data_IF_544502641351
#
_entry.id   IF_544502641351
#
_cell.length_a   1.000
_cell.length_b   1.000
_cell.length_c   1.000
_cell.angle_alpha   90.00
_cell.angle_beta   90.00
_cell.angle_gamma   90.00
#
_symmetry.space_group_name_H-M   'P 1'
#
loop_
_entity.id
_entity.type
_entity.pdbx_description
1 polymer ?
#
# COMPACT_ATOMS: atom_id res chain seq x y z
N UNK A 1 22.61 41.92 74.96
CA UNK A 1 22.80 42.65 74.10
C UNK A 1 23.42 41.86 73.15
N UNK A 2 24.17 41.39 72.92
CA UNK A 2 25.22 40.37 72.22
C UNK A 2 24.54 39.76 71.21
N UNK A 3 23.79 39.45 71.24
CA UNK A 3 23.04 38.43 70.80
C UNK A 3 22.07 38.65 69.93
N UNK A 4 21.76 40.07 70.04
CA UNK A 4 20.67 41.23 68.84
C UNK A 4 21.51 41.39 68.17
N UNK A 5 23.14 42.08 67.89
CA UNK A 5 23.47 41.60 67.12
C UNK A 5 24.43 40.71 66.20
N UNK A 6 23.98 39.81 66.62
CA UNK A 6 24.39 38.34 65.85
C UNK A 6 23.38 38.39 65.15
N UNK A 7 21.66 38.24 65.28
CA UNK A 7 20.90 38.03 64.55
C UNK A 7 20.99 39.12 63.56
N UNK A 8 20.63 40.44 63.86
CA UNK A 8 20.84 41.58 62.65
C UNK A 8 22.13 41.26 61.59
N UNK A 9 23.14 41.20 61.96
CA UNK A 9 24.27 40.41 61.35
C UNK A 9 23.99 39.49 59.95
N UNK A 10 23.32 38.45 60.69
CA UNK A 10 22.78 37.38 60.03
C UNK A 10 21.55 37.63 58.89
N UNK A 11 20.87 38.59 59.38
CA UNK A 11 19.61 38.89 58.71
C UNK A 11 20.01 40.11 56.97
N UNK A 12 21.11 40.46 56.84
CA UNK A 12 21.85 41.29 55.82
C UNK A 12 22.84 40.55 55.18
N UNK A 13 22.92 39.61 55.34
CA UNK A 13 23.30 38.51 54.10
C UNK A 13 22.89 38.17 53.14
N UNK A 14 21.50 37.68 53.84
CA UNK A 14 20.26 37.18 52.89
C UNK A 14 19.48 37.79 51.26
N UNK A 15 19.99 39.26 51.53
CA UNK A 15 19.67 39.96 50.66
C UNK A 15 20.21 40.02 49.26
N UNK A 16 21.23 39.96 48.84
CA UNK A 16 22.04 40.79 47.74
C UNK A 16 21.93 39.00 46.66
N UNK A 17 21.44 38.24 46.89
CA UNK A 17 21.35 37.26 45.13
C UNK A 17 20.47 37.63 44.64
N UNK A 18 19.89 38.90 44.04
CA UNK A 18 18.97 38.86 43.04
C UNK A 18 19.58 38.82 41.69
N UNK A 19 20.20 37.02 41.61
CA UNK A 19 20.48 36.89 40.28
C UNK A 19 19.09 36.96 39.75
N UNK A 20 19.45 37.59 38.22
CA UNK A 20 18.24 37.71 37.75
C UNK A 20 17.71 36.37 36.87
N UNK A 21 16.62 35.84 37.08
CA UNK A 21 16.35 34.75 36.63
C UNK A 21 15.79 35.35 35.23
N UNK A 22 16.96 35.20 34.02
CA UNK A 22 16.97 35.27 32.71
C UNK A 22 15.85 34.43 32.26
N UNK A 23 14.60 35.23 31.73
CA UNK A 23 13.24 34.52 31.31
C UNK A 23 14.42 34.04 30.07
N UNK A 24 14.81 32.82 30.15
CA UNK A 24 14.91 32.07 28.87
C UNK A 24 13.57 31.47 28.40
N UNK A 25 13.04 33.02 27.56
CA UNK A 25 12.05 32.42 26.67
C UNK A 25 12.88 31.26 25.24
N UNK A 26 12.08 30.14 26.00
CA UNK A 26 11.98 29.27 24.35
C UNK A 26 12.09 30.12 23.03
N UNK A 27 12.87 29.77 22.07
CA UNK A 27 12.85 30.70 21.16
C UNK A 27 12.03 29.97 20.24
N UNK A 28 10.77 30.90 19.60
CA UNK A 28 9.19 30.14 18.85
C UNK A 28 9.84 28.73 17.93
N UNK A 29 9.38 27.72 19.05
CA UNK A 29 9.50 26.87 17.93
C UNK A 29 8.86 26.90 16.32
N UNK A 30 9.70 27.33 15.42
CA UNK A 30 9.40 27.32 14.21
C UNK A 30 8.03 26.12 14.11
N UNK A 31 6.98 26.46 13.35
CA UNK A 31 5.79 24.95 13.34
C UNK A 31 5.98 24.19 12.16
N UNK A 32 6.71 23.34 12.27
CA UNK A 32 7.05 22.35 11.85
C UNK A 32 6.26 22.28 11.26
N UNK A 33 5.75 22.09 9.59
CA UNK A 33 4.31 21.73 9.05
C UNK A 33 3.78 20.23 9.47
N UNK A 34 2.74 19.99 10.46
CA UNK A 34 2.18 18.73 10.59
C UNK A 34 2.68 17.81 9.55
N UNK A 35 3.83 16.82 9.65
CA UNK A 35 4.35 15.98 8.21
C UNK A 35 2.68 15.00 8.57
N UNK A 36 2.31 15.23 7.05
CA UNK A 36 0.98 14.87 6.34
C UNK A 36 0.78 13.31 7.04
N UNK A 37 -0.39 13.10 7.81
CA UNK A 37 -0.56 11.65 8.92
C UNK A 37 -1.28 11.25 7.38
N UNK A 38 -0.58 9.87 7.18
CA UNK A 38 -1.35 9.01 6.11
C UNK A 38 -2.38 8.93 6.04
N UNK A 39 -3.42 9.58 5.29
CA UNK A 39 -4.67 8.81 4.78
C UNK A 39 -5.15 7.86 5.66
N UNK A 40 -5.98 7.71 6.37
CA UNK A 40 -7.04 6.54 6.63
C UNK A 40 -7.09 6.49 5.90
N UNK A 41 -7.02 5.54 4.62
CA UNK A 41 -7.55 5.09 3.11
C UNK A 41 -6.90 4.88 2.12
N UNK A 42 -5.22 5.30 2.42
CA UNK A 42 -4.30 4.26 1.95
C UNK A 42 -4.77 2.78 2.01
N UNK A 43 -5.18 2.16 1.00
CA UNK A 43 -5.97 0.66 0.88
C UNK A 43 -4.98 -0.07 1.68
N UNK A 44 -5.29 -0.83 3.14
CA UNK A 44 -4.70 -1.74 3.48
C UNK A 44 -3.77 -2.55 2.91
N UNK A 45 -2.55 -1.66 3.14
CA UNK A 45 -1.43 -3.25 2.50
C UNK A 45 -1.51 -4.25 3.54
N UNK A 46 -1.94 -5.31 2.58
CA UNK A 46 -1.86 -6.72 3.35
C UNK A 46 -0.75 -7.19 3.94
N UNK A 47 -0.60 -7.19 5.29
CA UNK A 47 0.28 -7.82 6.00
C UNK A 47 1.00 -9.21 5.45
N UNK A 48 2.09 -8.82 4.99
CA UNK A 48 2.78 -9.70 4.25
C UNK A 48 4.22 -9.53 4.24
N UNK A 49 5.34 -10.07 3.45
CA UNK A 49 6.42 -9.53 2.85
C UNK A 49 6.58 -10.00 1.58
N UNK A 50 6.83 -8.30 0.73
CA UNK A 50 6.54 -8.17 -0.75
C UNK A 50 8.54 -7.82 -1.07
N UNK A 51 8.93 -8.65 -2.21
CA UNK A 51 10.28 -8.19 -2.87
C UNK A 51 9.94 -6.94 -3.35
N UNK A 52 10.37 -5.76 -3.26
CA UNK A 52 10.60 -4.39 -3.81
C UNK A 52 11.69 -3.48 -4.37
N UNK A 53 12.24 -3.63 -5.47
CA UNK A 53 13.31 -2.90 -5.34
C UNK A 53 14.96 -3.22 -5.59
N UNK A 54 14.35 -4.90 -5.49
CA UNK A 54 15.58 -6.03 -5.18
C UNK A 54 15.54 -6.65 -3.77
N UNK A 55 14.67 -5.40 -2.39
CA UNK A 55 15.03 -5.99 -1.62
C UNK A 55 13.59 -6.25 -0.91
N UNK A 56 13.65 -7.22 0.38
CA UNK A 56 12.50 -8.26 1.14
C UNK A 56 12.06 -6.90 2.02
N UNK A 57 10.68 -6.42 1.66
CA UNK A 57 10.03 -5.50 2.71
C UNK A 57 8.89 -6.41 3.29
N UNK A 58 9.04 -6.59 4.85
CA UNK A 58 7.89 -7.16 5.21
C UNK A 58 7.02 -5.97 6.20
N UNK A 59 5.63 -6.60 5.32
CA UNK A 59 4.92 -5.26 6.29
C UNK A 59 4.05 -5.91 6.69
N UNK A 60 4.08 -5.76 8.17
CA UNK A 60 3.62 -6.15 9.58
C UNK A 60 2.41 -5.15 10.59
N UNK A 61 1.15 -4.79 10.65
CA UNK A 61 0.70 -4.02 11.48
C UNK A 61 0.55 -2.63 10.51
N UNK A 62 0.97 -2.53 9.80
CA UNK A 62 1.07 -1.14 8.89
C UNK A 62 2.62 -0.44 8.71
N UNK A 63 3.51 -1.36 9.29
CA UNK A 63 4.75 -0.81 9.80
C UNK A 63 5.39 -1.63 8.54
N UNK A 64 6.13 -1.42 8.07
CA UNK A 64 7.48 -1.44 6.65
C UNK A 64 8.34 -1.47 6.74
N UNK A 65 9.39 -2.75 6.93
CA UNK A 65 10.29 -2.86 7.53
C UNK A 65 11.47 -3.79 6.49
N UNK A 66 12.49 -3.19 5.91
CA UNK A 66 13.32 -4.44 5.64
C UNK A 66 13.46 -5.80 6.16
N UNK A 67 13.60 -6.63 5.44
CA UNK A 67 14.04 -7.95 6.21
C UNK A 67 15.91 -8.16 6.09
N UNK A 68 16.60 -8.03 6.89
CA UNK A 68 17.95 -8.06 7.66
C UNK A 68 18.43 -9.19 7.61
N UNK A 69 17.58 -10.24 8.26
CA UNK A 69 17.68 -11.30 8.53
C UNK A 69 16.89 -12.84 8.26
N UNK A 70 17.11 -13.85 7.94
CA UNK A 70 15.89 -14.75 7.82
C UNK A 70 14.85 -15.26 8.58
N UNK A 71 13.48 -15.11 7.80
CA UNK A 71 12.97 -14.80 8.90
C UNK A 71 11.81 -16.04 8.64
N UNK A 72 11.29 -16.73 9.76
CA UNK A 72 10.55 -18.00 10.17
C UNK A 72 9.30 -17.35 10.81
N UNK A 73 8.48 -17.29 9.67
CA UNK A 73 6.93 -17.20 9.60
C UNK A 73 6.15 -18.82 11.15
N UNK A 74 5.10 -17.81 11.54
CA UNK A 74 4.84 -18.84 12.70
C UNK A 74 4.04 -19.89 11.99
N UNK A 75 4.20 -20.10 10.33
CA UNK A 75 3.45 -21.60 9.99
C UNK A 75 3.96 -22.03 9.53
N UNK A 76 5.45 -21.67 9.96
CA UNK A 76 7.07 -22.98 9.52
C UNK A 76 7.71 -22.62 8.21
N UNK A 77 7.06 -21.64 7.67
CA UNK A 77 7.91 -20.77 6.12
C UNK A 77 9.04 -19.75 6.31
N UNK A 78 9.95 -20.66 6.44
CA UNK A 78 11.42 -19.79 6.17
C UNK A 78 11.75 -18.84 4.83
N UNK A 79 11.97 -17.57 5.22
CA UNK A 79 12.13 -16.15 4.15
C UNK A 79 13.25 -15.84 4.47
N UNK A 80 14.01 -15.95 3.15
CA UNK A 80 15.33 -15.97 3.39
C UNK A 80 15.74 -14.13 3.09
N UNK A 81 17.05 -13.87 3.59
CA UNK A 81 17.12 -12.38 2.64
C UNK A 81 17.72 -12.69 1.08
N UNK A 82 17.60 -13.72 0.78
CA UNK A 82 18.23 -13.71 -0.66
C UNK A 82 16.94 -13.58 -1.59
N UNK A 83 15.74 -13.66 -0.84
CA UNK A 83 14.44 -13.73 -1.30
C UNK A 83 13.70 -15.30 -1.53
N UNK A 84 14.67 -16.65 -1.07
CA UNK A 84 14.11 -17.78 -1.25
C UNK A 84 12.77 -18.36 0.17
N UNK A 85 11.65 -18.41 -0.16
CA UNK A 85 10.77 -18.99 0.14
C UNK A 85 10.50 -20.28 0.46
N UNK A 86 11.14 -21.01 1.79
CA UNK A 86 11.08 -22.43 2.09
C UNK A 86 9.36 -22.41 2.38
N UNK A 87 8.84 -23.20 1.75
CA UNK A 87 7.65 -23.77 2.55
C UNK A 87 7.12 -24.64 3.96
N UNK A 88 6.67 -25.08 4.78
CA UNK A 88 6.72 -26.15 5.50
C UNK A 88 6.91 -27.74 5.03
N UNK A 89 6.40 -27.79 3.69
CA UNK A 89 6.50 -28.74 2.71
C UNK A 89 7.95 -29.05 2.07
N UNK A 90 8.81 -28.33 2.65
CA UNK A 90 10.27 -28.24 2.19
C UNK A 90 10.66 -27.96 0.09
N UNK A 91 9.13 -27.29 0.04
CA UNK A 91 8.93 -26.90 -1.42
C UNK A 91 9.83 -25.59 -0.78
N UNK A 92 10.97 -24.93 -2.43
CA UNK A 92 11.39 -23.61 -2.49
C UNK A 92 11.04 -23.08 -3.37
N UNK A 93 10.63 -21.59 -3.40
CA UNK A 93 10.56 -20.42 -4.02
C UNK A 93 11.35 -19.38 -4.49
N UNK A 94 11.75 -18.79 -5.55
CA UNK A 94 12.55 -17.79 -5.50
C UNK A 94 11.41 -16.76 -5.53
N UNK A 95 11.92 -15.31 -4.86
CA UNK A 95 10.30 -14.39 -5.27
C UNK A 95 11.29 -13.50 -6.23
N UNK A 96 10.30 -12.93 -7.18
CA UNK A 96 10.64 -11.94 -8.14
C UNK A 96 10.09 -10.73 -7.61
N UNK A 97 10.76 -9.44 -8.10
CA UNK A 97 10.27 -8.39 -8.50
C UNK A 97 8.70 -8.46 -8.37
N UNK A 98 8.08 -7.31 -7.64
CA UNK A 98 6.52 -7.51 -6.93
C UNK A 98 5.69 -8.84 -6.41
N UNK A 99 6.72 -10.01 -6.60
CA UNK A 99 6.34 -11.17 -5.68
C UNK A 99 5.99 -10.88 -3.71
N UNK A 100 4.85 -10.97 -3.75
CA UNK A 100 3.73 -11.33 -2.34
C UNK A 100 4.04 -12.80 -1.88
N UNK A 101 4.11 -12.44 -0.21
CA UNK A 101 4.29 -13.50 0.73
C UNK A 101 3.10 -13.16 1.69
N UNK A 102 1.97 -13.78 2.10
CA UNK A 102 1.62 -13.47 3.29
C UNK A 102 2.04 -13.99 4.58
N UNK A 103 1.45 -13.28 5.23
CA UNK A 103 2.12 -13.66 6.63
C UNK A 103 1.95 -15.57 7.32
N UNK A 104 0.75 -15.81 6.31
CA UNK A 104 -0.14 -17.28 6.28
C UNK A 104 1.17 -18.11 5.60
N UNK A 105 2.31 -17.99 4.47
CA UNK A 105 3.18 -18.50 3.55
C UNK A 105 2.55 -19.04 2.72
N UNK A 106 1.79 -18.11 2.25
CA UNK A 106 0.88 -18.01 0.72
C UNK A 106 1.71 -17.37 -0.08
N UNK A 107 2.33 -18.07 -1.55
CA UNK A 107 3.26 -17.10 -2.33
C UNK A 107 2.03 -16.65 -2.97
N UNK A 108 1.69 -15.35 -3.59
CA UNK A 108 0.87 -14.74 -4.46
C UNK A 108 2.15 -14.11 -5.79
N UNK A 109 2.30 -14.66 -7.06
CA UNK A 109 3.21 -14.09 -7.91
C UNK A 109 2.63 -12.79 -8.64
N UNK A 110 3.28 -11.82 -9.49
CA UNK A 110 2.89 -10.52 -10.10
C UNK A 110 2.26 -10.94 -10.91
N UNK A 111 1.89 -11.88 -11.60
CA UNK A 111 1.01 -12.64 -12.31
C UNK A 111 -0.32 -12.98 -12.08
N UNK A 112 -0.55 -14.15 -10.80
CA UNK A 112 -1.97 -14.45 -10.13
C UNK A 112 -1.88 -13.21 -9.48
N UNK A 113 -1.54 -12.18 -8.98
CA UNK A 113 -2.39 -10.91 -8.33
C UNK A 113 -2.83 -10.35 -9.56
N UNK A 114 -2.13 -9.71 -10.65
CA UNK A 114 -2.89 -8.88 -11.68
C UNK A 114 -3.94 -10.12 -12.39
N UNK A 115 -3.72 -11.35 -12.52
CA UNK A 115 -4.84 -12.06 -13.20
C UNK A 115 -6.33 -11.92 -11.81
N UNK A 116 -5.94 -12.08 -11.06
CA UNK A 116 -7.13 -12.25 -9.53
C UNK A 116 -7.33 -10.67 -9.59
N UNK A 117 -6.92 -9.84 -9.51
CA UNK A 117 -7.44 -8.38 -9.94
C UNK A 117 -8.59 -7.99 -11.07
N UNK A 118 -7.81 -8.50 -12.40
CA UNK A 118 -8.75 -8.60 -13.54
C UNK A 118 -10.18 -9.52 -13.25
N UNK A 119 -9.65 -10.51 -12.81
CA UNK A 119 -11.16 -11.14 -12.10
C UNK A 119 -12.16 -10.55 -11.14
N UNK A 120 -11.69 -10.10 -10.33
CA UNK A 120 -12.61 -9.35 -9.33
C UNK A 120 -13.23 -8.15 -9.41
N UNK A 121 -12.25 -7.33 -10.87
CA UNK A 121 -12.79 -6.22 -11.44
C UNK A 121 -13.74 -6.41 -12.17
N UNK A 122 -13.86 -7.72 -12.97
CA UNK A 122 -14.65 -8.06 -13.76
C UNK A 122 -16.43 -8.16 -12.68
N UNK A 123 -15.74 -9.38 -11.81
CA UNK A 123 -16.77 -9.07 -11.24
C UNK A 123 -17.90 -8.15 -10.34
N UNK A 124 -16.83 -7.20 -10.16
CA UNK A 124 -17.39 -5.66 -9.00
C UNK A 124 -18.22 -4.63 -10.40
N UNK A 125 -17.40 -4.93 -11.46
CA UNK A 125 -18.34 -4.56 -12.93
C UNK A 125 -19.47 -5.06 -13.05
N UNK A 126 -19.82 -6.51 -13.61
CA UNK A 126 -20.88 -7.52 -12.97
C UNK A 126 -21.85 -7.35 -11.99
N UNK A 127 -21.29 -7.21 -10.85
CA UNK A 127 -21.93 -6.83 -9.40
C UNK A 127 -22.40 -5.34 -9.66
N UNK A 128 -21.95 -4.40 -9.70
CA UNK A 128 -22.33 -2.89 -10.22
C UNK A 128 -23.55 -2.87 -11.40
N UNK A 129 -22.99 -3.34 -12.35
CA UNK A 129 -24.01 -3.61 -13.26
C UNK A 129 -24.55 -4.89 -14.09
N UNK A 130 -25.51 -5.40 -13.28
CA UNK A 130 -26.11 -6.82 -13.26
C UNK A 130 -26.66 -6.64 -14.89
N UNK A 131 -26.47 -7.52 -15.85
CA UNK A 131 -27.63 -7.83 -17.13
C UNK A 131 -26.55 -6.44 -18.25
N UNK A 132 -25.75 -5.83 -17.62
CA UNK A 132 -25.33 -4.74 -18.53
C UNK A 132 -24.04 -5.76 -19.83
N UNK A 133 -23.62 -6.59 -19.41
CA UNK A 133 -22.91 -7.33 -20.84
C UNK A 133 -23.57 -8.36 -20.98
N UNK A 134 -24.63 -8.80 -21.00
CA UNK A 134 -25.50 -9.78 -22.01
C UNK A 134 -26.17 -8.85 -23.07
N UNK A 135 -26.49 -7.54 -22.72
CA UNK A 135 -27.12 -6.43 -22.87
C UNK A 135 -25.90 -6.20 -24.13
N UNK A 136 -25.22 -5.44 -23.79
CA UNK A 136 -23.92 -5.35 -24.75
C UNK A 136 -23.16 -6.49 -26.13
N UNK A 137 -23.41 -7.91 -25.32
CA UNK A 137 -23.21 -9.25 -25.78
C UNK A 137 -24.24 -9.46 -26.89
N UNK A 138 -25.19 -9.21 -26.65
CA UNK A 138 -26.51 -8.90 -27.55
C UNK A 138 -26.67 -7.94 -28.78
N UNK A 139 -26.09 -6.77 -28.18
CA UNK A 139 -25.98 -5.90 -29.10
C UNK A 139 -24.77 -5.88 -29.92
N UNK A 140 -23.60 -6.31 -29.70
CA UNK A 140 -22.70 -6.89 -30.25
C UNK A 140 -22.89 -8.02 -31.50
N UNK A 141 -23.50 -8.78 -30.89
CA UNK A 141 -24.19 -9.99 -32.31
C UNK A 141 -24.98 -9.10 -33.09
N UNK A 142 -26.20 -8.40 -32.69
CA UNK A 142 -27.20 -7.78 -33.47
C UNK A 142 -26.19 -6.83 -34.81
N UNK A 143 -25.18 -6.39 -34.21
CA UNK A 143 -24.65 -5.64 -34.84
C UNK A 143 -23.81 -5.98 -35.92
N UNK A 144 -22.93 -7.19 -35.48
CA UNK A 144 -22.41 -7.89 -36.24
C UNK A 144 -23.53 -8.79 -37.61
N UNK A 145 -24.55 -9.04 -37.05
CA UNK A 145 -25.21 -9.88 -37.83
C UNK A 145 -26.00 -8.56 -38.92
N UNK A 146 -25.90 -7.44 -38.42
CA UNK A 146 -26.97 -6.35 -39.47
C UNK A 146 -25.48 -5.73 -40.34
N UNK A 147 -24.12 -5.60 -40.40
CA UNK A 147 -22.78 -5.77 -40.72
C UNK A 147 -22.65 -6.81 -41.65
N UNK A 148 -22.92 -8.54 -41.59
CA UNK A 148 -22.87 -8.86 -42.69
C UNK A 148 -23.92 -9.36 -43.66
N UNK A 149 -25.36 -8.20 -43.07
CA UNK A 149 -26.41 -8.32 -43.88
C UNK A 149 -26.36 -7.16 -44.99
N UNK A 150 -25.89 -6.03 -44.50
CA UNK A 150 -25.28 -5.31 -45.56
C UNK A 150 -24.38 -5.37 -46.52
N UNK A 151 -23.18 -5.86 -45.74
CA UNK A 151 -22.23 -6.75 -46.52
C UNK A 151 -22.85 -7.40 -47.72
N UNK A 152 -23.67 -8.23 -47.57
CA UNK A 152 -24.24 -9.33 -48.57
C UNK A 152 -25.08 -8.93 -49.57
N UNK A 153 -25.55 -7.71 -48.95
CA UNK A 153 -27.05 -6.96 -49.87
C UNK A 153 -25.68 -5.67 -50.63
N UNK A 154 -24.88 -5.43 -49.97
CA UNK A 154 -24.05 -4.28 -51.03
C UNK A 154 -23.54 -5.46 -51.82
N UNK A 155 -23.19 -6.29 -51.36
CA UNK A 155 -22.46 -7.38 -53.10
C UNK A 155 -23.17 -7.83 -53.96
N UNK A 156 -24.65 -7.95 -53.24
CA UNK A 156 -25.80 -8.27 -54.53
C UNK A 156 -25.53 -7.37 -55.33
N UNK A 157 -26.01 -5.92 -54.79
CA UNK A 157 -26.00 -5.13 -55.50
C UNK A 157 -25.16 -4.49 -56.64
N UNK A 158 -23.67 -4.67 -56.32
CA UNK A 158 -22.37 -4.80 -57.11
C UNK A 158 -22.64 -5.72 -58.10
N UNK A 159 -22.91 -7.17 -57.77
CA UNK A 159 -22.99 -7.96 -58.61
C UNK A 159 -24.31 -7.48 -59.83
N UNK A 160 -25.16 -7.12 -59.18
CA UNK A 160 -26.14 -6.71 -60.43
C UNK A 160 -25.79 -5.57 -61.20
N UNK A 161 -25.02 -4.41 -60.73
CA UNK A 161 -24.99 -3.23 -61.39
C UNK A 161 -23.89 -3.52 -62.49
N UNK A 162 -22.83 -4.63 -62.09
CA UNK A 162 -22.03 -4.98 -62.70
C UNK A 162 -22.61 -6.36 -64.24
N UNK A 163 -23.95 -6.49 -64.13
CA UNK A 163 -24.39 -7.52 -65.02
C UNK A 163 -25.45 -7.08 -66.08
N UNK A 164 -25.24 -5.60 -66.29
CA UNK A 164 -26.34 -4.40 -66.53
C UNK A 164 -25.64 -3.59 -67.65
#
# INVERSE_FOLDING_TARGET
MKNITRILLAATVLLTVQGAQAQSRPAPRRAVAPKARPKAGAGMMKDGVTMKDGKLIATEMGMTNPVTADKTLRNGTIITTNGVVTGKDGATTQLHEGDYVSLTGRVETRAEIAAQDSIQKLQAYDLKHPGKRKEMEKAREKAEKAKEKADKEKEKAKAKAAKK
#
